data_IF_999335578566
#
_entry.id   IF_999335578566
#
_cell.length_a   1.000
_cell.length_b   1.000
_cell.length_c   1.000
_cell.angle_alpha   90.00
_cell.angle_beta   90.00
_cell.angle_gamma   90.00
#
_symmetry.space_group_name_H-M   'P 1'
#
loop_
_entity.id
_entity.type
_entity.pdbx_description
1 polymer ?
#
# COMPACT_ATOMS: atom_id res chain seq x y z
N UNK A 1 25.71 7.15 30.12
CA UNK A 1 24.46 6.96 29.32
C UNK A 1 25.13 7.35 27.38
N UNK A 2 25.72 8.17 26.93
CA UNK A 2 25.83 8.42 25.52
C UNK A 2 26.74 7.03 25.10
N UNK A 3 27.40 6.17 25.85
CA UNK A 3 28.25 5.38 25.26
C UNK A 3 27.05 3.92 24.69
N UNK A 4 25.89 3.81 25.86
CA UNK A 4 24.72 3.58 25.80
C UNK A 4 23.56 3.31 25.30
N UNK A 5 23.56 5.14 24.39
CA UNK A 5 22.44 4.92 23.65
C UNK A 5 23.40 4.76 22.27
N UNK A 6 24.75 4.75 21.84
CA UNK A 6 25.30 4.78 20.71
C UNK A 6 25.49 3.10 20.61
N UNK A 7 25.62 2.36 21.36
CA UNK A 7 25.72 0.85 20.89
C UNK A 7 24.10 0.53 20.80
N UNK A 8 23.19 0.83 21.18
CA UNK A 8 21.99 0.64 21.12
C UNK A 8 21.26 0.93 19.81
N UNK A 9 21.84 2.10 19.55
CA UNK A 9 21.61 2.48 17.93
C UNK A 9 22.04 2.26 16.87
N UNK A 10 23.51 1.26 17.06
CA UNK A 10 24.57 0.73 15.98
C UNK A 10 23.67 -0.80 16.27
N UNK A 11 23.47 -1.62 17.24
CA UNK A 11 22.70 -2.75 17.88
C UNK A 11 21.51 -2.62 16.25
N UNK A 12 20.63 -1.50 16.88
CA UNK A 12 19.48 -1.32 16.01
C UNK A 12 19.53 -1.73 14.48
N UNK A 13 20.84 -0.30 14.01
CA UNK A 13 21.26 -0.36 12.48
C UNK A 13 21.37 -1.52 12.00
N UNK A 14 22.30 -2.71 12.86
CA UNK A 14 22.76 -3.49 12.53
C UNK A 14 21.76 -4.96 12.29
N UNK A 15 20.66 -4.91 12.78
CA UNK A 15 19.85 -5.76 13.03
C UNK A 15 18.88 -5.63 11.95
N UNK A 16 18.92 -4.41 11.60
CA UNK A 16 17.60 -3.96 10.38
C UNK A 16 18.06 -3.83 8.98
N UNK A 17 19.61 -4.02 8.92
CA UNK A 17 20.06 -3.86 7.58
C UNK A 17 20.43 -5.60 6.85
N UNK A 18 20.65 -6.17 8.05
CA UNK A 18 20.39 -8.00 7.19
C UNK A 18 19.02 -8.63 6.58
N UNK A 19 19.17 -9.50 6.23
CA UNK A 19 17.79 -10.25 5.79
C UNK A 19 16.88 -10.11 6.68
N UNK A 20 16.91 -10.96 7.77
CA UNK A 20 15.77 -10.83 9.28
C UNK A 20 15.61 -8.82 9.29
N UNK A 21 16.09 -7.90 8.95
CA UNK A 21 15.68 -6.73 9.03
C UNK A 21 14.82 -6.27 7.87
N UNK A 22 14.67 -6.73 6.84
CA UNK A 22 13.80 -7.12 5.28
C UNK A 22 12.54 -7.69 5.68
N UNK A 23 12.95 -9.02 6.47
CA UNK A 23 11.27 -9.52 6.56
C UNK A 23 10.96 -8.96 8.31
N UNK A 24 11.59 -8.58 8.96
CA UNK A 24 10.87 -7.45 10.04
C UNK A 24 10.13 -6.09 9.40
N UNK A 25 10.93 -5.69 8.59
CA UNK A 25 10.21 -4.71 7.91
C UNK A 25 8.91 -5.10 6.99
N UNK A 26 8.95 -5.94 6.12
CA UNK A 26 8.05 -6.53 5.38
C UNK A 26 6.73 -6.88 6.39
N UNK A 27 7.14 -7.89 7.48
CA UNK A 27 5.99 -8.20 8.25
C UNK A 27 5.05 -7.07 9.57
N UNK A 28 6.09 -5.87 9.11
CA UNK A 28 5.51 -4.97 9.79
C UNK A 28 4.08 -3.96 8.99
N UNK A 29 4.51 -4.21 7.82
CA UNK A 29 4.02 -3.45 6.58
C UNK A 29 2.96 -4.41 6.68
N UNK A 30 2.90 -5.63 6.77
CA UNK A 30 1.70 -6.86 6.34
C UNK A 30 0.98 -6.38 7.43
N UNK A 31 1.37 -6.32 8.55
CA UNK A 31 0.19 -6.14 10.17
C UNK A 31 -0.92 -4.38 9.99
N UNK A 32 0.56 -3.64 9.55
CA UNK A 32 -0.09 -2.89 9.38
C UNK A 32 -1.36 -2.55 8.09
N UNK A 33 -1.28 -3.42 6.98
CA UNK A 33 -2.45 -3.75 6.14
C UNK A 33 -3.43 -4.01 6.97
N UNK A 34 -3.20 -4.98 7.63
CA UNK A 34 -4.71 -5.88 8.01
C UNK A 34 -5.22 -4.85 9.34
N UNK A 35 -4.45 -4.16 9.97
CA UNK A 35 -4.50 -2.94 10.94
C UNK A 35 -5.42 -2.02 10.41
N UNK A 36 -5.31 -1.62 9.54
CA UNK A 36 -5.71 -0.60 8.16
C UNK A 36 -6.57 -1.36 7.51
N UNK A 37 -7.00 -2.06 7.31
CA UNK A 37 -8.15 -2.56 6.87
C UNK A 37 -9.54 -3.01 7.85
N UNK A 38 -9.05 -3.16 9.11
CA UNK A 38 -9.94 -3.26 10.11
C UNK A 38 -10.25 -1.71 10.96
N UNK A 39 -9.42 -0.69 10.56
CA UNK A 39 -9.83 0.57 11.09
C UNK A 39 -10.78 1.58 10.69
N UNK A 40 -11.24 0.66 9.91
CA UNK A 40 -13.01 0.90 9.55
C UNK A 40 -13.26 0.87 7.75
N UNK A 41 -14.63 0.22 7.62
CA UNK A 41 -14.66 0.63 5.74
C UNK A 41 -16.00 0.91 5.66
N UNK A 42 -15.61 2.20 5.06
CA UNK A 42 -16.71 2.98 4.33
C UNK A 42 -17.47 2.46 3.11
N UNK A 43 -18.76 2.23 3.48
CA UNK A 43 -19.37 1.51 2.07
C UNK A 43 -19.82 2.79 1.21
N UNK A 44 -19.72 2.46 -0.32
CA UNK A 44 -20.43 3.36 -0.76
C UNK A 44 -21.42 2.90 -1.78
N UNK A 45 -22.30 3.28 -2.16
CA UNK A 45 -23.74 3.96 -2.67
C UNK A 45 -23.16 3.23 -4.48
N UNK A 46 -23.71 2.07 -4.66
CA UNK A 46 -23.48 1.51 -6.01
C UNK A 46 -22.49 0.46 -5.96
N UNK A 47 -21.16 0.66 -5.10
CA UNK A 47 -20.40 -0.62 -5.17
C UNK A 47 -20.51 -1.89 -4.20
N UNK A 48 -19.66 -2.97 -3.91
CA UNK A 48 -19.98 -3.92 -2.76
C UNK A 48 -18.28 -3.71 -2.09
N UNK A 49 -17.77 -2.81 -3.17
CA UNK A 49 -16.45 -2.73 -2.45
C UNK A 49 -15.83 -1.36 -1.40
N UNK A 50 -15.67 -1.35 -0.71
CA UNK A 50 -15.65 -0.62 0.92
C UNK A 50 -14.39 0.66 0.34
N UNK A 51 -14.59 1.69 1.13
CA UNK A 51 -13.31 2.79 1.16
C UNK A 51 -12.67 2.19 2.49
N UNK A 52 -11.37 2.17 2.39
CA UNK A 52 -10.81 1.24 3.20
C UNK A 52 -9.28 2.63 3.30
N UNK A 53 -8.64 2.30 4.25
CA UNK A 53 -7.37 2.79 4.34
C UNK A 53 -5.90 1.98 3.85
N UNK A 54 -6.28 0.67 3.82
CA UNK A 54 -5.87 -0.14 3.01
C UNK A 54 -4.74 0.57 1.46
N UNK A 55 -4.81 1.13 0.62
CA UNK A 55 -4.49 1.88 -0.12
C UNK A 55 -3.08 2.99 0.40
N UNK A 56 -3.81 3.25 1.21
CA UNK A 56 -2.58 4.52 2.10
C UNK A 56 -1.60 3.41 2.90
N UNK A 57 -1.59 2.43 3.06
CA UNK A 57 -0.51 1.72 3.54
C UNK A 57 0.05 0.55 2.56
N UNK A 58 -0.24 0.03 1.34
CA UNK A 58 0.22 0.22 0.34
C UNK A 58 0.82 1.00 -0.30
N UNK A 59 0.57 2.43 -0.41
CA UNK A 59 1.45 3.59 -1.23
C UNK A 59 2.48 3.50 -0.32
N UNK A 60 2.39 3.67 1.14
CA UNK A 60 3.88 3.84 2.13
C UNK A 60 4.52 3.07 1.91
N UNK A 61 3.83 1.54 1.77
CA UNK A 61 4.83 0.30 2.07
C UNK A 61 5.59 0.02 0.66
N UNK A 62 5.47 0.61 -0.37
CA UNK A 62 6.00 1.15 -1.90
C UNK A 62 6.79 2.24 -1.84
N UNK A 63 6.68 3.21 -1.47
CA UNK A 63 7.64 3.92 -1.20
C UNK A 63 8.63 4.07 -0.27
N UNK A 64 8.35 3.70 1.03
CA UNK A 64 9.32 3.51 1.94
C UNK A 64 9.93 2.36 1.68
N UNK A 65 9.77 1.17 1.04
CA UNK A 65 10.53 -0.42 1.28
C UNK A 65 10.73 -0.37 -0.56
N UNK A 66 12.08 -1.18 -0.61
CA UNK A 66 12.10 -1.55 -2.10
C UNK A 66 11.76 -2.37 -2.48
N UNK A 67 10.98 -2.56 -3.41
CA UNK A 67 10.35 -3.55 -4.19
C UNK A 67 10.16 -4.82 -3.72
N UNK A 68 11.21 -5.70 -3.40
CA UNK A 68 10.94 -6.99 -3.37
C UNK A 68 10.17 -6.88 -1.51
N UNK A 69 10.96 -5.90 -0.59
CA UNK A 69 9.85 -5.76 0.33
C UNK A 69 8.58 -5.18 0.30
N UNK A 70 8.48 -4.61 -0.06
CA UNK A 70 6.95 -3.83 -0.44
C UNK A 70 6.12 -5.17 -0.86
N UNK A 71 6.21 -5.83 -2.02
CA UNK A 71 5.76 -7.00 -2.46
C UNK A 71 5.76 -8.01 -1.52
N UNK A 72 6.90 -8.26 -0.86
CA UNK A 72 6.57 -9.61 0.13
C UNK A 72 5.83 -9.23 1.46
N UNK A 73 5.26 -7.77 1.89
CA UNK A 73 4.89 -7.21 2.67
C UNK A 73 3.11 -7.57 2.35
N UNK A 74 2.61 -6.95 1.17
CA UNK A 74 1.40 -7.28 0.42
C UNK A 74 0.93 -8.69 0.11
N UNK A 75 2.12 -9.44 -0.16
CA UNK A 75 1.89 -11.10 -0.33
C UNK A 75 1.91 -12.00 0.99
N UNK A 76 2.61 -11.03 2.34
CA UNK A 76 2.16 -11.78 3.83
C UNK A 76 0.57 -11.10 4.60
N UNK A 77 0.41 -10.42 3.48
CA UNK A 77 -0.96 -10.10 3.95
C UNK A 77 -2.37 -10.77 3.43
N UNK A 78 -2.01 -10.67 1.65
CA UNK A 78 -3.23 -11.68 1.28
C UNK A 78 -2.98 -13.18 1.61
N UNK A 79 -1.91 -13.53 1.59
CA UNK A 79 -1.48 -14.95 2.76
C UNK A 79 -2.27 -14.96 3.93
N UNK A 80 -2.43 -14.32 4.69
CA UNK A 80 -2.72 -14.39 6.00
C UNK A 80 -4.35 -14.52 5.77
N UNK A 81 -5.02 -13.59 4.91
CA UNK A 81 -6.24 -13.81 4.67
C UNK A 81 -6.83 -14.68 3.76
N UNK A 82 -5.97 -15.32 3.05
CA UNK A 82 -5.97 -16.73 2.17
C UNK A 82 -5.90 -17.88 2.90
N UNK A 83 -5.49 -18.17 4.12
CA UNK A 83 -5.00 -18.72 5.19
C UNK A 83 -6.12 -18.45 6.39
N UNK A 84 -7.28 -17.91 6.14
CA UNK A 84 -8.69 -17.66 6.60
C UNK A 84 -8.36 -16.54 8.01
N UNK A 85 -7.54 -16.00 8.21
CA UNK A 85 -7.29 -14.99 9.51
C UNK A 85 -8.10 -13.67 8.46
N UNK A 86 -9.13 -13.28 9.68
CA UNK A 86 -10.07 -12.02 9.17
C UNK A 86 -9.25 -10.99 9.23
N UNK A 87 -8.53 -10.40 8.41
CA UNK A 87 -7.50 -9.34 7.64
C UNK A 87 -7.75 -8.53 6.76
N UNK A 88 -9.00 -8.45 5.88
CA UNK A 88 -9.81 -7.96 4.80
C UNK A 88 -10.65 -6.85 6.13
N UNK A 89 -10.90 -6.00 4.74
CA UNK A 89 -12.20 -5.38 4.99
C UNK A 89 -13.26 -5.61 5.66
N UNK A 90 -13.99 -5.10 6.91
CA UNK A 90 -15.10 -5.38 7.70
C UNK A 90 -14.52 -6.98 8.69
N UNK A 91 -13.59 -7.57 8.53
CA UNK A 91 -13.24 -8.99 9.50
C UNK A 91 -13.27 -9.73 8.37
N UNK A 92 -13.42 -9.71 6.57
CA UNK A 92 -13.46 -11.05 5.83
C UNK A 92 -11.96 -11.49 5.57
N UNK A 93 -12.11 -12.60 5.10
CA UNK A 93 -11.05 -13.54 4.90
C UNK A 93 -10.98 -14.11 3.45
N UNK A 94 -10.93 -15.26 3.28
CA UNK A 94 -10.16 -16.30 2.31
C UNK A 94 -12.04 -15.76 1.43
N UNK A 95 -12.77 -15.46 1.71
CA UNK A 95 -14.18 -14.96 0.58
C UNK A 95 -13.84 -13.94 -0.08
N UNK A 96 -12.96 -13.48 0.77
CA UNK A 96 -12.67 -11.34 0.04
C UNK A 96 -12.08 -11.38 -1.66
N UNK A 97 -11.29 -12.95 -1.13
CA UNK A 97 -10.32 -13.08 -2.53
C UNK A 97 -10.63 -13.62 -3.42
N UNK A 98 -12.56 -14.11 -3.45
CA UNK A 98 -13.10 -14.94 -4.79
C UNK A 98 -13.91 -13.87 -4.74
N UNK A 99 -14.36 -12.82 -3.93
CA UNK A 99 -15.67 -11.97 -4.00
C UNK A 99 -15.20 -10.34 -4.79
N UNK A 100 -16.60 -9.52 -5.07
CA UNK A 100 -15.89 -8.35 -5.90
C UNK A 100 -15.16 -7.57 -5.49
N UNK A 101 -14.27 -7.70 -4.62
CA UNK A 101 -12.91 -6.83 -3.93
C UNK A 101 -11.53 -7.12 -4.68
N UNK A 102 -11.62 -9.38 -5.11
CA UNK A 102 -10.80 -10.01 -5.05
C UNK A 102 -9.67 -8.99 -6.12
N UNK A 103 -10.02 -8.22 -7.27
CA UNK A 103 -9.35 -7.64 -7.95
C UNK A 103 -8.67 -6.76 -7.31
N UNK A 104 -8.94 -6.08 -6.89
CA UNK A 104 -8.27 -4.93 -5.82
C UNK A 104 -7.22 -5.26 -4.80
N UNK A 105 -7.58 -6.54 -4.24
CA UNK A 105 -6.79 -7.12 -3.16
C UNK A 105 -5.70 -7.80 -4.07
N UNK A 106 -5.96 -8.34 -4.80
CA UNK A 106 -4.76 -8.96 -5.33
C UNK A 106 -4.02 -7.91 -6.43
N UNK A 107 -4.65 -7.05 -6.90
CA UNK A 107 -3.86 -5.61 -7.46
C UNK A 107 -2.48 -4.53 -6.84
N UNK A 108 -3.02 -5.52 -5.17
CA UNK A 108 -2.23 -4.72 -4.57
C UNK A 108 -0.72 -4.96 -4.66
N UNK A 109 -0.42 -6.29 -5.25
CA UNK A 109 0.49 -6.26 -5.05
C UNK A 109 1.14 -6.30 -6.50
N UNK A 110 1.00 -6.02 -7.75
CA UNK A 110 1.41 -5.32 -8.69
C UNK A 110 1.84 -3.84 -8.23
N UNK A 111 0.57 -3.52 -8.02
CA UNK A 111 0.66 -2.07 -7.76
C UNK A 111 1.77 -1.70 -6.67
N UNK A 112 2.50 -2.18 -5.40
CA UNK A 112 2.72 -1.96 -4.64
C UNK A 112 4.14 -1.93 -5.23
N UNK A 113 4.42 -2.89 -6.19
CA UNK A 113 6.07 -3.60 -7.17
C UNK A 113 6.05 -2.45 -7.93
N UNK A 114 5.07 -1.98 -8.67
CA UNK A 114 5.27 -0.97 -9.75
C UNK A 114 5.58 0.68 -8.96
N UNK A 115 4.93 0.82 -8.02
CA UNK A 115 4.91 1.88 -7.76
C UNK A 115 6.41 1.88 -6.75
N UNK A 116 6.76 1.13 -5.86
CA UNK A 116 8.28 1.07 -5.60
C UNK A 116 9.22 0.93 -6.57
N UNK A 117 9.10 0.66 -7.73
CA UNK A 117 10.28 0.43 -8.71
C UNK A 117 9.99 2.00 -9.55
N UNK A 118 9.35 3.05 -9.72
CA UNK A 118 9.07 4.31 -10.18
C UNK A 118 9.33 5.29 -9.74
N UNK A 119 9.42 4.57 -8.02
CA UNK A 119 9.83 5.68 -6.83
C UNK A 119 11.19 6.44 -7.10
N UNK A 120 12.45 5.41 -7.74
CA UNK A 120 13.58 5.75 -7.66
C UNK A 120 14.22 6.34 -6.32
N UNK A 121 15.31 6.74 -6.54
CA UNK A 121 16.22 7.23 -5.32
C UNK A 121 15.69 8.56 -4.96
N UNK A 122 15.31 8.66 -3.66
CA UNK A 122 14.83 10.38 -2.88
C UNK A 122 16.37 10.83 -2.99
N UNK A 123 15.89 12.27 -3.18
CA UNK A 123 16.75 13.13 -2.87
C UNK A 123 16.30 14.23 -2.03
N UNK A 124 16.74 14.67 -1.38
CA UNK A 124 16.44 15.70 -0.22
C UNK A 124 17.58 16.44 0.41
N UNK A 125 18.40 16.94 -0.31
CA UNK A 125 19.74 17.97 0.21
C UNK A 125 19.19 18.96 0.13
N UNK A 126 18.08 19.79 -0.76
CA UNK A 126 17.38 20.74 -0.97
C UNK A 126 15.65 20.71 -0.81
N UNK A 127 15.13 21.89 -0.39
CA UNK A 127 13.89 22.43 -0.48
C UNK A 127 13.06 21.83 -2.10
N UNK A 128 13.66 21.72 -3.05
CA UNK A 128 13.31 22.03 -4.41
C UNK A 128 13.56 20.41 -4.36
N UNK A 129 15.03 19.76 -4.34
CA UNK A 129 14.89 18.03 -4.74
C UNK A 129 13.44 17.16 -3.21
N UNK A 130 13.15 18.46 -2.49
CA UNK A 130 12.44 17.53 -1.08
C UNK A 130 10.92 17.38 -2.37
N UNK A 131 11.24 18.45 -2.96
CA UNK A 131 9.85 18.54 -3.77
C UNK A 131 9.63 18.18 -4.70
N UNK A 132 10.37 17.70 -5.75
CA UNK A 132 11.00 16.97 -6.75
C UNK A 132 10.56 15.36 -6.49
N UNK A 133 11.05 14.97 -5.29
CA UNK A 133 10.91 13.72 -4.83
C UNK A 133 9.27 13.18 -4.44
N UNK A 134 9.06 14.50 -3.67
CA UNK A 134 7.39 14.18 -3.29
C UNK A 134 6.62 13.88 -4.42
N UNK A 135 6.95 14.96 -5.83
CA UNK A 135 6.09 14.49 -7.64
C UNK A 135 6.62 13.34 -7.91
N UNK A 136 7.61 13.26 -7.98
CA UNK A 136 7.71 11.68 -8.51
C UNK A 136 6.85 10.83 -7.41
N UNK A 137 7.24 10.27 -6.60
CA UNK A 137 6.33 9.57 -5.44
C UNK A 137 4.99 9.56 -5.42
N UNK A 138 4.26 10.62 -5.54
CA UNK A 138 3.01 11.15 -6.25
C UNK A 138 2.32 10.23 -7.58
N UNK A 139 3.58 10.59 -8.71
CA UNK A 139 3.14 10.13 -9.89
C UNK A 139 3.23 8.70 -9.48
N UNK A 140 4.10 7.68 -9.14
CA UNK A 140 4.47 6.72 -8.76
C UNK A 140 3.14 5.93 -8.05
N UNK A 141 2.47 6.67 -7.31
CA UNK A 141 1.55 6.39 -6.28
C UNK A 141 0.06 5.87 -7.42
N UNK A 142 0.34 7.50 -8.19
CA UNK A 142 -0.91 7.27 -9.29
C UNK A 142 -0.99 5.89 -10.32
N UNK A 143 0.05 6.11 -10.52
CA UNK A 143 0.51 5.00 -11.75
C UNK A 143 0.42 3.38 -11.32
N UNK A 144 0.37 2.92 -9.96
CA UNK A 144 1.10 1.95 -9.41
C UNK A 144 -0.48 1.65 -8.46
N UNK A 145 -0.90 2.48 -7.72
CA UNK A 145 -2.01 2.15 -7.00
C UNK A 145 -3.06 3.12 -6.69
N UNK A 146 -3.36 3.42 -7.89
CA UNK A 146 -4.75 4.06 -8.80
C UNK A 146 -5.00 3.78 -10.09
N UNK A 147 -3.90 4.14 -11.10
CA UNK A 147 -4.36 3.50 -12.46
C UNK A 147 -4.29 1.33 -12.38
N UNK A 148 -3.30 1.08 -11.78
CA UNK A 148 -2.65 -0.20 -12.01
C UNK A 148 -3.82 -0.94 -11.05
N UNK A 149 -4.28 -0.57 -10.10
CA UNK A 149 -4.86 -1.23 -8.89
C UNK A 149 -6.32 -1.03 -9.40
N UNK A 150 -6.94 -0.12 -9.50
CA UNK A 150 -8.49 -0.08 -10.67
C UNK A 150 -8.67 -0.61 -11.72
N UNK A 151 -7.60 -0.82 -12.69
CA UNK A 151 -8.02 -1.52 -13.54
C UNK A 151 -8.23 -2.70 -13.33
N UNK A 152 -7.07 -3.45 -12.21
CA UNK A 152 -7.27 -5.06 -11.85
C UNK A 152 -8.55 -5.30 -11.74
N UNK A 153 -8.58 -4.02 -10.65
CA UNK A 153 -10.19 -3.73 -9.51
C UNK A 153 -11.43 -4.08 -10.54
N UNK A 154 -11.88 -3.43 -11.42
CA UNK A 154 -12.53 -3.34 -12.42
C UNK A 154 -12.64 -4.42 -13.02
N UNK A 155 -11.77 -5.40 -13.61
CA UNK A 155 -11.81 -6.24 -14.69
C UNK A 155 -12.33 -7.39 -13.47
N UNK A 156 -11.96 -7.71 -12.61
CA UNK A 156 -12.36 -8.49 -11.78
C UNK A 156 -13.43 -8.91 -11.24
N UNK A 157 -13.84 -7.60 -11.06
CA UNK A 157 -15.17 -7.34 -10.37
C UNK A 157 -16.65 -7.05 -11.30
N UNK A 158 -15.97 -6.58 -12.45
CA UNK A 158 -16.78 -6.97 -13.99
C UNK A 158 -16.88 -8.28 -14.12
N UNK A 159 -16.16 -9.21 -14.28
CA UNK A 159 -16.42 -10.73 -13.88
C UNK A 159 -16.97 -10.60 -12.97
N UNK A 160 -16.61 -10.60 -12.12
CA UNK A 160 -17.09 -11.36 -10.86
C UNK A 160 -19.05 -11.25 -11.06
N UNK A 161 -19.35 -10.23 -11.03
CA UNK A 161 -20.40 -9.66 -10.98
C UNK A 161 -21.20 -9.46 -11.76
N UNK A 162 -20.76 -9.66 -13.64
CA UNK A 162 -21.87 -9.92 -14.48
C UNK A 162 -22.08 -8.75 -14.91
N UNK A 163 -21.31 -7.08 -13.88
CA UNK A 163 -21.74 -6.37 -14.44
C UNK A 163 -20.73 -4.90 -15.54
N UNK A 164 -21.02 -4.68 -16.82
CA UNK A 164 -20.44 -4.21 -17.04
C UNK A 164 -19.32 -3.08 -16.84
N UNK A 165 -17.52 -3.08 -17.27
CA UNK A 165 -16.30 -2.75 -16.58
C UNK A 165 -17.09 -1.43 -16.64
N UNK A 166 -17.48 -0.04 -17.79
CA UNK A 166 -17.62 1.11 -17.19
C UNK A 166 -18.93 1.33 -16.23
N UNK A 167 -19.50 0.59 -15.88
CA UNK A 167 -20.81 0.74 -14.93
C UNK A 167 -19.75 0.71 -13.48
N UNK A 168 -19.54 -0.07 -13.73
CA UNK A 168 -18.03 -0.82 -12.46
C UNK A 168 -17.01 0.83 -12.77
N UNK A 169 -16.59 1.05 -13.25
CA UNK A 169 -15.66 2.23 -13.04
C UNK A 169 -16.58 3.56 -12.81
N UNK A 170 -17.31 3.72 -12.91
CA UNK A 170 -18.21 4.91 -12.80
C UNK A 170 -18.90 4.49 -11.00
N UNK A 171 -19.29 3.95 -10.89
CA UNK A 171 -19.86 3.34 -9.46
C UNK A 171 -19.14 3.16 -8.69
N UNK A 172 -17.21 3.10 -9.38
CA UNK A 172 -16.18 3.10 -7.75
C UNK A 172 -15.54 4.80 -8.02
N UNK A 173 -16.07 5.16 -9.06
CA UNK A 173 -15.40 6.62 -8.66
C UNK A 173 -16.01 7.58 -7.98
N UNK A 174 -16.06 7.25 -6.40
CA UNK A 174 -15.93 8.11 -4.89
C UNK A 174 -14.93 7.06 -4.43
N UNK A 175 -14.35 6.53 -4.60
CA UNK A 175 -12.69 5.86 -4.40
C UNK A 175 -11.46 6.93 -4.86
N UNK A 176 -11.57 7.95 -5.95
CA UNK A 176 -10.70 8.40 -6.92
C UNK A 176 -10.21 9.63 -5.85
N UNK A 177 -11.02 10.29 -5.23
CA UNK A 177 -11.30 11.78 -4.16
C UNK A 177 -10.20 10.99 -3.08
N UNK A 178 -10.32 10.08 -2.78
CA UNK A 178 -10.05 9.03 -0.93
C UNK A 178 -8.58 9.34 -1.31
N UNK A 179 -7.98 8.11 -2.66
CA UNK A 179 -6.93 7.56 -2.94
C UNK A 179 -6.44 8.62 -3.32
N UNK A 180 -6.88 9.90 -3.94
CA UNK A 180 -5.80 11.10 -4.21
C UNK A 180 -5.62 11.59 -3.64
N UNK A 181 -6.25 12.07 -2.09
CA UNK A 181 -5.58 12.55 -0.74
C UNK A 181 -4.72 11.46 -0.20
N UNK A 182 -5.02 10.17 -0.17
CA UNK A 182 -4.00 9.48 0.52
C UNK A 182 -2.70 9.27 -0.60
N UNK A 183 -2.55 9.39 -1.92
CA UNK A 183 -1.41 9.50 -2.69
C UNK A 183 -0.64 10.95 -2.36
N UNK A 184 -0.94 12.23 -1.89
CA UNK A 184 -0.84 13.34 -1.42
C UNK A 184 0.35 13.36 -0.10
N UNK A 185 -0.31 12.67 1.11
CA UNK A 185 -0.33 12.47 2.20
C UNK A 185 0.37 11.38 2.05
N UNK A 186 0.77 10.21 1.22
CA UNK A 186 1.87 9.12 1.64
C UNK A 186 3.19 10.00 0.97
N UNK A 187 2.99 10.23 -0.12
CA UNK A 187 4.20 10.96 -1.09
C UNK A 187 5.52 11.59 -0.28
N UNK A 188 3.92 13.02 0.39
CA UNK A 188 4.56 14.02 1.36
C UNK A 188 5.31 13.50 2.73
N UNK A 189 4.92 12.34 3.30
CA UNK A 189 4.99 11.80 4.29
C UNK A 189 6.97 10.66 3.99
N UNK A 190 6.22 9.76 3.33
CA UNK A 190 7.88 9.33 2.62
C UNK A 190 8.79 10.09 1.92
N UNK A 191 8.75 11.12 1.52
CA UNK A 191 9.54 12.36 1.39
C UNK A 191 10.26 13.40 2.52
N UNK A 192 9.30 13.40 3.45
CA UNK A 192 10.06 13.63 4.97
C UNK A 192 10.78 12.88 5.70
N UNK A 193 10.47 11.95 5.46
CA UNK A 193 10.78 10.00 5.89
C UNK A 193 12.05 9.90 5.41
N UNK A 194 12.52 10.40 4.28
CA UNK A 194 13.78 10.20 3.57
C UNK A 194 15.07 10.80 3.83
N UNK A 195 14.52 12.26 4.55
CA UNK A 195 15.55 13.05 5.44
C UNK A 195 16.64 11.75 6.27
N UNK A 196 15.20 10.80 7.20
CA UNK A 196 16.00 10.17 8.65
C UNK A 196 16.66 8.98 8.31
N UNK A 197 16.57 8.57 7.01
CA UNK A 197 17.41 7.57 6.58
C UNK A 197 18.80 7.50 5.88
#
# INVERSE_FOLDING_TARGET
MRNAILTISSAAKTATSGKFGAILKSTLFAVLLAAASMAGAVPIPGTPVPITLQTFVVMLAALMLPWKQAGAAVLMYLAAGAAGLPVFAGGASTMALVGPSAGFLIGFLPAAVVTSLLKGKARVDSLKHVVLTAARYLFACVAGCIVLDYLLGFIVQSAITGVAMPVVAIASMGFIVGDCIKAVVASLVASGLAKLQ
#
